data_IF_222941026609
#
_entry.id   IF_222941026609
#
_cell.length_a   1.000
_cell.length_b   1.000
_cell.length_c   1.000
_cell.angle_alpha   90.00
_cell.angle_beta   90.00
_cell.angle_gamma   90.00
#
_symmetry.space_group_name_H-M   'P 1'
#
loop_
_entity.id
_entity.type
_entity.pdbx_description
1 polymer ?
#
# COMPACT_ATOMS: atom_id res chain seq x y z
N UNK A 1 5.21 7.10 -9.85
CA UNK A 1 5.00 5.80 -9.84
C UNK A 1 5.33 5.44 -11.49
N UNK A 2 6.57 6.55 -11.83
CA UNK A 2 6.77 7.27 -13.60
C UNK A 2 7.47 6.09 -13.91
N UNK A 3 7.58 5.19 -13.10
CA UNK A 3 8.16 3.81 -14.28
C UNK A 3 7.63 2.46 -14.46
N UNK A 4 6.01 2.67 -13.94
CA UNK A 4 5.28 1.65 -14.00
C UNK A 4 3.98 2.20 -13.86
N UNK A 5 3.07 1.19 -15.22
CA UNK A 5 1.72 1.78 -15.42
C UNK A 5 0.67 0.67 -13.87
N UNK A 6 -0.56 1.58 -14.30
CA UNK A 6 -1.42 0.67 -12.84
C UNK A 6 -2.90 0.92 -13.25
N UNK A 7 -3.10 0.03 -12.97
CA UNK A 7 -5.00 0.29 -12.98
C UNK A 7 -5.53 -0.28 -11.90
N UNK A 8 -6.70 0.04 -11.41
CA UNK A 8 -7.39 -0.41 -10.73
C UNK A 8 -8.08 -1.65 -11.11
N UNK A 9 -8.34 -3.07 -10.53
CA UNK A 9 -8.56 -4.48 -10.70
C UNK A 9 -9.45 -5.17 -10.15
N UNK A 10 -9.67 -6.16 -9.87
CA UNK A 10 -10.30 -7.17 -8.85
C UNK A 10 -9.24 -9.08 -8.92
N UNK A 11 -8.59 -9.30 -8.50
CA UNK A 11 -7.89 -10.20 -8.61
C UNK A 11 -8.19 -11.49 -7.50
N UNK A 12 -9.23 -12.73 -8.36
CA UNK A 12 -9.54 -13.85 -7.08
C UNK A 12 -10.69 -13.31 -6.21
N UNK A 13 -11.67 -12.12 -6.64
CA UNK A 13 -12.58 -11.62 -6.27
C UNK A 13 -12.06 -10.41 -4.87
N UNK A 14 -10.87 -10.03 -4.90
CA UNK A 14 -10.29 -8.89 -4.18
C UNK A 14 -9.93 -8.20 -4.93
N UNK A 15 -10.57 -6.71 -4.56
CA UNK A 15 -10.30 -5.66 -5.27
C UNK A 15 -8.55 -4.96 -4.67
N UNK A 16 -8.10 -4.55 -5.24
CA UNK A 16 -6.61 -3.71 -5.44
C UNK A 16 -6.35 -2.86 -6.57
N UNK A 17 -4.97 -2.39 -6.79
CA UNK A 17 -4.57 -2.13 -7.92
C UNK A 17 -3.48 -2.66 -8.38
N UNK A 18 -3.47 -2.59 -9.17
CA UNK A 18 -2.35 -3.60 -10.05
C UNK A 18 -1.32 -2.87 -10.66
N UNK A 19 0.18 -3.13 -10.04
CA UNK A 19 1.30 -2.35 -11.07
C UNK A 19 2.26 -3.12 -11.76
N UNK A 20 2.56 -1.91 -13.07
CA UNK A 20 3.22 -3.03 -14.22
C UNK A 20 4.28 -2.34 -14.61
N UNK A 21 5.52 -3.00 -14.16
CA UNK A 21 6.64 -2.52 -15.11
C UNK A 21 6.87 -2.28 -16.61
N UNK A 22 7.87 -1.68 -16.92
CA UNK A 22 7.86 -1.91 -18.49
C UNK A 22 8.64 -3.05 -18.92
N UNK A 23 9.17 -4.04 -17.76
CA UNK A 23 9.77 -5.67 -18.21
C UNK A 23 8.52 -6.63 -18.37
N UNK A 24 7.13 -6.00 -18.30
CA UNK A 24 6.21 -6.67 -18.03
C UNK A 24 5.84 -7.38 -17.04
N UNK A 25 6.83 -7.55 -15.84
CA UNK A 25 6.03 -8.22 -14.89
C UNK A 25 5.63 -7.47 -13.96
N UNK A 26 4.76 -7.78 -13.37
CA UNK A 26 3.53 -6.82 -12.56
C UNK A 26 3.39 -7.50 -10.91
N UNK A 27 2.92 -6.59 -10.02
CA UNK A 27 2.79 -7.16 -8.49
C UNK A 27 0.74 -6.30 -8.56
N UNK A 28 0.14 -7.47 -7.77
CA UNK A 28 -0.91 -6.83 -7.45
C UNK A 28 -0.77 -6.76 -5.79
N UNK A 29 -1.69 -5.47 -5.44
CA UNK A 29 -1.90 -4.76 -3.93
C UNK A 29 -3.36 -4.95 -4.07
N UNK A 30 -3.26 -5.80 -2.65
CA UNK A 30 -5.09 -5.68 -2.08
C UNK A 30 -5.59 -4.43 -1.70
N UNK A 31 -6.24 -3.78 -1.90
CA UNK A 31 -6.97 -2.93 -1.19
C UNK A 31 -7.44 -3.46 0.35
N UNK A 32 -6.78 -3.82 0.63
CA UNK A 32 -6.87 -4.62 2.23
C UNK A 32 -7.35 -3.69 3.34
N UNK A 33 -7.59 -2.28 3.26
CA UNK A 33 -7.96 -1.42 4.44
C UNK A 33 -7.29 -0.97 5.45
N UNK A 34 -6.87 -0.72 6.73
CA UNK A 34 -6.54 -0.61 7.59
C UNK A 34 -7.26 -0.64 8.95
N UNK A 35 -6.23 -1.03 10.31
CA UNK A 35 -7.34 -1.68 10.82
C UNK A 35 -6.94 -0.29 11.92
N UNK A 36 -8.13 0.06 13.05
CA UNK A 36 -8.02 1.02 14.47
C UNK A 36 -8.47 0.06 15.56
N UNK A 37 -7.83 0.13 16.47
CA UNK A 37 -8.14 -0.36 17.51
C UNK A 37 -8.32 -1.80 17.40
N UNK A 38 -9.77 -2.89 17.74
CA UNK A 38 -10.36 -3.76 17.16
C UNK A 38 -11.17 -3.48 15.66
N UNK A 39 -11.49 -2.22 14.87
CA UNK A 39 -12.11 -2.36 13.79
C UNK A 39 -11.49 -2.38 12.36
N UNK A 40 -11.33 -3.04 11.69
CA UNK A 40 -11.14 -3.11 9.85
C UNK A 40 -12.25 -2.32 9.21
N UNK A 41 -11.48 -1.34 8.41
CA UNK A 41 -11.74 -0.23 7.69
C UNK A 41 -11.18 -0.43 6.64
N UNK A 42 -12.42 0.39 5.75
CA UNK A 42 -11.90 0.52 4.16
C UNK A 42 -11.98 -0.73 3.21
N UNK A 43 -12.02 -1.64 3.72
CA UNK A 43 -11.65 -2.96 2.75
C UNK A 43 -12.47 -3.28 1.48
N UNK A 44 -11.67 -3.25 0.24
CA UNK A 44 -12.19 -3.36 -0.72
C UNK A 44 -12.12 -2.07 -1.37
N UNK A 45 -12.03 -0.85 -0.96
CA UNK A 45 -11.93 0.47 -1.14
C UNK A 45 -10.32 1.21 -1.43
N UNK A 46 -9.58 0.57 -0.12
CA UNK A 46 -8.44 1.60 0.40
C UNK A 46 -7.47 0.41 0.15
N UNK A 47 -6.18 0.74 -0.49
CA UNK A 47 -4.92 0.17 0.15
C UNK A 47 -3.79 0.81 0.92
N UNK A 48 -3.08 0.61 2.22
CA UNK A 48 -2.19 1.20 2.83
C UNK A 48 -1.17 0.21 3.16
N UNK A 49 -0.08 0.34 2.45
CA UNK A 49 1.03 0.07 2.90
C UNK A 49 1.99 0.54 4.09
N UNK A 50 3.01 0.35 4.40
CA UNK A 50 3.92 0.53 5.46
C UNK A 50 5.17 0.76 4.84
N UNK A 51 5.78 2.06 5.05
CA UNK A 51 7.77 1.80 4.77
C UNK A 51 7.92 1.77 5.88
N UNK A 52 9.55 1.17 6.19
CA UNK A 52 10.53 0.94 7.49
C UNK A 52 10.60 2.27 8.02
N UNK A 53 10.39 4.03 7.30
CA UNK A 53 10.77 5.18 7.42
C UNK A 53 9.75 5.44 8.36
N UNK A 54 10.47 6.13 9.33
CA UNK A 54 9.73 6.90 10.67
C UNK A 54 9.67 8.66 9.81
N UNK A 55 8.54 8.96 10.39
CA UNK A 55 8.83 10.44 10.24
C UNK A 55 8.70 11.12 11.42
N UNK A 56 10.61 11.45 11.02
CA UNK A 56 11.34 12.52 11.60
C UNK A 56 10.90 13.38 12.60
N UNK A 57 10.17 14.65 11.85
CA UNK A 57 9.55 15.80 12.53
C UNK A 57 8.52 15.97 13.38
N UNK A 58 7.69 13.96 13.49
CA UNK A 58 6.54 13.76 13.76
C UNK A 58 6.71 12.10 13.63
N UNK A 59 6.94 11.66 15.23
CA UNK A 59 7.28 10.23 15.75
C UNK A 59 6.25 9.66 15.76
N UNK A 60 5.18 10.64 15.80
CA UNK A 60 3.56 9.45 15.76
C UNK A 60 3.25 9.26 14.60
N UNK A 61 3.56 9.35 13.76
CA UNK A 61 3.58 8.75 11.96
C UNK A 61 4.35 8.24 11.35
N UNK A 62 4.73 7.46 10.60
CA UNK A 62 5.36 6.96 9.71
C UNK A 62 5.11 6.84 8.14
N UNK A 63 6.32 6.99 6.95
CA UNK A 63 5.96 6.93 5.88
C UNK A 63 5.41 5.56 5.50
N UNK A 64 4.37 5.96 4.34
CA UNK A 64 3.48 4.75 3.90
C UNK A 64 3.40 4.93 2.15
N UNK A 65 2.39 4.10 1.65
CA UNK A 65 2.10 4.06 0.50
C UNK A 65 0.96 3.87 0.43
N UNK A 66 -0.23 4.97 0.54
CA UNK A 66 -1.88 4.57 -0.06
C UNK A 66 -2.64 4.93 -1.50
N UNK A 67 -3.48 4.10 -1.38
CA UNK A 67 -4.11 3.89 -3.03
C UNK A 67 -5.97 4.07 -2.93
N UNK A 68 -6.33 4.33 -3.46
CA UNK A 68 -7.62 3.86 -3.85
C UNK A 68 -8.17 3.59 -5.62
N UNK A 69 -9.48 3.31 -6.10
CA UNK A 69 -9.25 3.35 -7.47
C UNK A 69 -9.63 4.58 -8.42
N UNK A 70 -9.39 5.51 -7.52
CA UNK A 70 -9.08 7.35 -8.03
C UNK A 70 -7.68 7.83 -7.89
N UNK A 71 -7.32 7.67 -6.94
CA UNK A 71 -5.73 7.78 -6.70
C UNK A 71 -4.92 7.34 -5.45
N UNK A 72 -3.93 7.53 -5.69
CA UNK A 72 -2.90 7.13 -5.16
C UNK A 72 -1.65 8.40 -4.48
N UNK A 73 -0.96 7.70 -3.41
CA UNK A 73 -0.55 8.75 -2.53
C UNK A 73 0.76 8.49 -1.57
N UNK A 74 2.05 8.69 -1.83
CA UNK A 74 3.15 8.86 -1.06
C UNK A 74 3.14 9.39 0.17
N UNK A 75 2.35 9.28 1.47
CA UNK A 75 2.57 10.53 2.68
C UNK A 75 2.79 9.37 4.00
N UNK A 76 2.97 10.11 4.90
CA UNK A 76 2.74 9.59 6.42
C UNK A 76 1.49 9.56 7.36
N UNK A 77 1.57 8.79 7.68
CA UNK A 77 0.13 8.12 8.42
C UNK A 77 0.12 7.41 10.15
N UNK A 78 -0.72 8.04 10.83
CA UNK A 78 -0.39 7.63 12.31
C UNK A 78 -0.01 6.35 12.26
N UNK A 79 1.10 6.07 13.21
CA UNK A 79 1.21 4.56 14.00
C UNK A 79 0.29 3.90 14.43
N UNK A 80 -0.67 4.34 14.80
CA UNK A 80 -1.87 3.55 15.21
C UNK A 80 -2.36 3.09 14.25
N UNK A 81 -2.53 3.56 12.99
CA UNK A 81 -3.52 2.73 11.77
C UNK A 81 -2.56 1.15 12.01
N UNK A 82 -3.40 -0.27 11.73
CA UNK A 82 -2.72 -0.98 11.49
C UNK A 82 -2.71 -1.42 9.36
N UNK A 83 -1.59 -0.52 9.32
CA UNK A 83 -2.17 -0.84 7.95
C UNK A 83 -0.91 -2.10 7.73
N UNK A 84 -1.04 -2.54 5.71
CA UNK A 84 -0.73 -3.47 5.86
C UNK A 84 1.18 -3.45 5.54
N UNK A 85 1.89 -4.93 5.38
CA UNK A 85 3.59 -4.83 5.38
C UNK A 85 3.83 -5.68 3.86
N UNK A 86 3.61 -5.44 2.89
CA UNK A 86 4.69 -6.35 1.92
C UNK A 86 6.25 -6.86 2.07
N UNK A 87 6.78 -7.75 2.64
CA UNK A 87 7.82 -8.19 2.65
C UNK A 87 8.66 -8.13 1.34
N UNK A 88 9.42 -7.13 1.20
CA UNK A 88 10.74 -7.77 0.14
C UNK A 88 11.50 -8.23 0.51
N UNK A 89 11.80 -9.76 -0.21
CA UNK A 89 12.98 -10.03 -0.29
C UNK A 89 14.24 -9.42 -0.97
N UNK A 90 15.75 -9.35 -0.10
CA UNK A 90 16.51 -8.85 -0.86
C UNK A 90 17.69 -10.26 -1.40
N UNK A 91 17.53 -9.70 -2.66
CA UNK A 91 18.22 -11.00 -3.50
C UNK A 91 19.54 -10.92 -2.66
N UNK A 92 19.91 -12.39 -2.02
CA UNK A 92 21.54 -12.59 -1.87
C UNK A 92 21.98 -12.35 -3.21
N UNK A 93 23.30 -11.96 -3.00
CA UNK A 93 24.25 -12.01 -3.79
C UNK A 93 25.30 -13.23 -3.54
#
# INVERSE_FOLDING_TARGET
>A
MDNTTDEWTTLGGVNGRRFTAANGNSIFLPAAGDRRDDELDNVGSHGYYWSSSLNSDDPSRAWGFGFTSGYQIVGNFGRYYGCSVRPVRSSLK
#
